data_IF_296877187528
#
_entry.id   IF_296877187528
#
_cell.length_a   1.000
_cell.length_b   1.000
_cell.length_c   1.000
_cell.angle_alpha   90.00
_cell.angle_beta   90.00
_cell.angle_gamma   90.00
#
_symmetry.space_group_name_H-M   'P 1'
#
loop_
_entity.id
_entity.type
_entity.pdbx_description
1 polymer ?
#
# COMPACT_ATOMS: atom_id res chain seq x y z
N UNK A 1 18.25 26.49 36.33
CA UNK A 1 18.68 25.48 37.36
C UNK A 1 16.78 25.68 37.97
N UNK A 2 15.96 26.53 37.33
CA UNK A 2 14.68 26.38 37.80
C UNK A 2 13.82 25.84 36.20
N UNK A 3 14.31 26.04 35.59
CA UNK A 3 12.99 25.69 34.58
C UNK A 3 13.35 23.95 34.42
N UNK A 4 14.67 22.97 34.89
CA UNK A 4 14.57 21.85 35.40
C UNK A 4 13.67 20.89 36.31
N UNK A 5 13.43 22.26 37.12
CA UNK A 5 12.33 21.57 37.98
C UNK A 5 11.03 21.05 37.82
N UNK A 6 10.56 21.98 36.84
CA UNK A 6 9.49 22.41 36.61
C UNK A 6 8.93 20.93 35.41
N UNK A 7 9.93 20.28 34.85
CA UNK A 7 9.67 19.56 33.56
C UNK A 7 9.60 18.09 34.81
N UNK A 8 10.01 18.06 35.96
CA UNK A 8 10.47 16.87 36.47
C UNK A 8 9.28 16.44 37.50
N UNK A 9 8.33 18.02 38.44
CA UNK A 9 7.06 17.78 38.62
C UNK A 9 6.09 16.93 37.59
N UNK A 10 6.01 17.61 36.37
CA UNK A 10 5.19 17.43 34.94
C UNK A 10 5.11 16.22 34.83
N UNK A 11 6.30 15.02 35.26
CA UNK A 11 6.43 13.52 34.76
C UNK A 11 6.14 13.00 35.88
N UNK A 12 6.31 13.12 37.01
CA UNK A 12 5.02 12.75 38.21
C UNK A 12 3.92 12.52 38.03
N UNK A 13 3.45 13.79 37.87
CA UNK A 13 1.71 13.88 37.62
C UNK A 13 1.28 12.67 36.30
N UNK A 14 2.13 12.60 35.70
CA UNK A 14 2.15 11.59 34.33
C UNK A 14 1.89 10.14 34.91
N UNK A 15 2.86 9.82 35.41
CA UNK A 15 2.68 8.46 36.26
C UNK A 15 1.60 8.11 37.25
N UNK A 16 1.66 9.22 38.21
CA UNK A 16 0.61 8.73 39.15
C UNK A 16 -1.03 8.54 38.88
N UNK A 17 -1.59 8.98 37.35
CA UNK A 17 -2.86 8.64 36.98
C UNK A 17 -2.44 7.67 36.31
N UNK A 18 -1.20 7.17 35.59
CA UNK A 18 -1.07 5.60 35.05
C UNK A 18 -1.15 4.36 36.21
N UNK A 19 -1.36 4.84 37.51
CA UNK A 19 -1.63 3.93 38.56
C UNK A 19 -2.79 3.07 38.98
N UNK A 20 -3.86 4.51 38.72
CA UNK A 20 -5.09 4.72 39.60
C UNK A 20 -5.35 3.56 38.68
N UNK A 21 -5.58 3.70 37.33
CA UNK A 21 -6.30 2.86 36.44
C UNK A 21 -5.67 1.19 36.35
N UNK A 22 -5.16 0.89 37.13
CA UNK A 22 -4.71 -0.91 38.00
C UNK A 22 -5.32 -0.88 38.70
N UNK A 23 -5.96 -0.05 39.87
CA UNK A 23 -6.42 -0.93 40.84
C UNK A 23 -8.65 -1.74 40.87
N UNK A 24 -9.15 -1.07 39.13
CA UNK A 24 -10.05 -1.17 38.61
C UNK A 24 -10.33 -3.19 37.85
N UNK A 25 -9.94 -3.98 38.35
CA UNK A 25 -9.70 -5.19 37.63
C UNK A 25 -9.39 -6.22 38.58
N UNK A 26 -9.97 -6.09 39.64
CA UNK A 26 -10.04 -7.23 40.85
C UNK A 26 -11.46 -7.26 41.51
N UNK A 27 -12.67 -7.45 40.94
CA UNK A 27 -13.86 -7.41 41.40
C UNK A 27 -14.82 -7.60 40.07
N UNK A 28 -14.52 -9.21 39.81
CA UNK A 28 -15.77 -9.63 39.23
C UNK A 28 -16.09 -11.32 39.68
N UNK A 29 -17.33 -11.57 40.31
CA UNK A 29 -18.09 -12.47 41.04
C UNK A 29 -18.19 -14.01 40.27
N UNK A 30 -17.23 -14.52 40.90
CA UNK A 30 -17.65 -16.57 39.92
C UNK A 30 -19.17 -16.29 39.84
N UNK A 31 -19.49 -17.02 38.42
CA UNK A 31 -20.34 -17.52 38.48
C UNK A 31 -20.54 -18.98 38.39
N UNK A 32 -21.16 -19.60 39.58
CA UNK A 32 -21.58 -21.27 39.41
C UNK A 32 -21.95 -21.90 38.22
N UNK A 33 -21.18 -22.58 37.70
CA UNK A 33 -21.77 -23.70 36.80
C UNK A 33 -22.61 -24.48 37.16
N UNK A 34 -24.45 -24.59 36.13
CA UNK A 34 -25.19 -25.64 36.68
C UNK A 34 -25.14 -26.24 35.43
N UNK A 35 -24.85 -27.61 35.64
CA UNK A 35 -25.41 -28.51 34.64
C UNK A 35 -26.60 -28.44 33.99
N UNK A 36 -26.53 -29.19 32.85
CA UNK A 36 -27.51 -29.57 31.97
C UNK A 36 -27.32 -29.95 31.19
N UNK A 37 -27.26 -31.53 31.34
CA UNK A 37 -27.63 -32.91 30.29
C UNK A 37 -28.66 -32.57 29.49
N UNK A 38 -28.37 -32.73 28.29
CA UNK A 38 -29.70 -32.93 27.07
C UNK A 38 -29.41 -33.13 25.61
N UNK A 39 -29.40 -34.42 25.56
CA UNK A 39 -30.15 -35.40 24.13
C UNK A 39 -29.85 -35.18 22.74
N UNK A 40 -28.91 -35.81 21.91
CA UNK A 40 -28.91 -35.84 20.77
C UNK A 40 -30.62 -35.93 19.89
N UNK A 41 -30.63 -35.57 19.04
CA UNK A 41 -31.88 -35.20 18.14
C UNK A 41 -31.11 -35.31 16.58
N UNK A 42 -31.09 -36.52 16.24
CA UNK A 42 -30.58 -36.87 14.97
C UNK A 42 -32.38 -36.09 13.73
N UNK A 43 -31.60 -35.38 12.84
CA UNK A 43 -32.60 -35.32 11.86
C UNK A 43 -32.18 -35.67 10.37
N UNK A 44 -32.42 -36.19 9.47
CA UNK A 44 -32.33 -36.70 8.43
C UNK A 44 -33.35 -35.71 7.68
N UNK A 45 -33.02 -34.51 6.64
CA UNK A 45 -33.58 -34.04 5.49
C UNK A 45 -32.72 -34.26 4.40
N UNK A 46 -32.68 -34.73 3.00
CA UNK A 46 -34.11 -34.84 2.73
C UNK A 46 -34.13 -34.52 0.93
N UNK A 47 -32.98 -35.90 0.24
CA UNK A 47 -33.66 -35.92 -1.30
C UNK A 47 -34.52 -35.07 -1.70
N UNK A 48 -34.49 -33.88 -2.54
CA UNK A 48 -35.18 -33.54 -3.91
C UNK A 48 -34.84 -32.74 -4.57
N UNK A 49 -35.11 -31.88 -5.55
CA UNK A 49 -35.45 -32.63 -6.95
C UNK A 49 -35.17 -31.53 -8.12
N UNK A 50 -34.45 -31.77 -9.58
CA UNK A 50 -34.81 -31.45 -10.10
C UNK A 50 -35.08 -29.95 -10.31
N UNK A 51 -33.98 -28.94 -11.17
CA UNK A 51 -35.15 -27.89 -12.38
C UNK A 51 -33.65 -27.62 -13.79
N UNK A 52 -34.62 -28.44 -14.12
CA UNK A 52 -33.95 -28.42 -16.21
C UNK A 52 -34.54 -27.11 -16.16
N UNK A 53 -33.40 -25.88 -16.34
CA UNK A 53 -33.82 -24.80 -16.95
C UNK A 53 -32.70 -24.47 -18.03
N UNK A 54 -33.07 -25.00 -19.38
CA UNK A 54 -32.91 -24.25 -20.67
C UNK A 54 -33.42 -22.94 -21.15
N UNK A 55 -32.64 -22.21 -21.11
CA UNK A 55 -32.84 -21.11 -22.06
C UNK A 55 -31.51 -20.14 -22.52
N UNK A 56 -31.82 -20.77 -24.17
CA UNK A 56 -31.30 -20.25 -25.00
C UNK A 56 -30.12 -18.85 -25.60
N UNK A 57 -29.33 -18.98 -26.37
CA UNK A 57 -28.23 -18.35 -26.99
C UNK A 57 -28.83 -16.97 -27.57
N UNK A 58 -28.28 -15.74 -27.76
CA UNK A 58 -27.85 -15.02 -28.62
C UNK A 58 -26.90 -13.90 -27.84
N UNK A 59 -25.76 -13.53 -27.91
CA UNK A 59 -25.09 -12.73 -28.91
C UNK A 59 -24.41 -11.76 -28.76
N UNK A 60 -23.40 -12.34 -30.07
CA UNK A 60 -21.64 -12.03 -29.99
C UNK A 60 -21.77 -10.17 -30.56
N UNK A 61 -21.60 -10.00 -29.56
CA UNK A 61 -21.27 -8.33 -29.69
C UNK A 61 -20.01 -7.79 -29.97
N UNK A 62 -19.25 -8.82 -31.40
CA UNK A 62 -18.14 -8.23 -31.49
C UNK A 62 -17.85 -6.61 -31.45
N UNK A 63 -17.08 -5.84 -30.26
CA UNK A 63 -17.04 -4.52 -30.37
C UNK A 63 -15.34 -4.88 -31.90
N UNK A 64 -15.98 -4.30 -33.18
CA UNK A 64 -15.12 -4.28 -33.87
C UNK A 64 -14.06 -2.90 -33.51
N UNK A 65 -13.18 -2.84 -32.90
CA UNK A 65 -12.20 -1.81 -32.70
C UNK A 65 -11.51 -1.50 -34.20
N UNK A 66 -11.77 -0.32 -34.09
CA UNK A 66 -11.65 0.71 -35.08
C UNK A 66 -10.36 0.74 -35.66
N UNK A 67 -9.29 0.01 -36.59
CA UNK A 67 -7.89 0.07 -36.68
C UNK A 67 -7.66 2.02 -36.44
N UNK A 68 -7.22 1.88 -35.55
CA UNK A 68 -6.04 3.17 -35.29
C UNK A 68 -5.04 3.43 -36.01
N UNK A 69 -5.23 4.36 -37.27
CA UNK A 69 -4.28 4.80 -38.41
C UNK A 69 -3.38 4.76 -37.44
N UNK A 70 -2.03 3.56 -37.50
CA UNK A 70 -0.83 3.83 -37.12
C UNK A 70 -0.38 5.00 -37.96
N UNK A 71 -0.13 5.84 -37.55
CA UNK A 71 1.36 6.98 -37.54
C UNK A 71 2.30 6.16 -37.52
N UNK A 72 2.64 5.57 -39.18
CA UNK A 72 3.62 4.22 -39.62
C UNK A 72 4.99 5.06 -38.96
N UNK A 73 5.48 5.24 -37.82
CA UNK A 73 7.03 5.30 -37.60
C UNK A 73 6.70 4.30 -37.95
N UNK A 74 8.05 4.29 -39.06
CA UNK A 74 8.94 3.47 -39.91
C UNK A 74 9.32 3.15 -38.40
N UNK A 75 9.20 1.74 -38.20
CA UNK A 75 10.25 0.94 -37.49
C UNK A 75 11.28 0.70 -38.61
N UNK A 76 12.06 1.64 -38.21
CA UNK A 76 13.62 1.13 -38.82
C UNK A 76 14.25 -0.29 -37.98
N UNK A 77 14.30 -1.25 -38.98
CA UNK A 77 14.85 -2.58 -38.45
C UNK A 77 15.84 -2.26 -37.49
N UNK A 78 15.38 -3.00 -36.46
CA UNK A 78 16.77 -2.57 -35.21
C UNK A 78 17.74 -3.60 -36.00
N UNK A 79 18.49 -2.63 -36.10
CA UNK A 79 20.20 -2.86 -36.62
C UNK A 79 20.27 -4.41 -35.57
N UNK A 80 20.40 -5.82 -36.58
CA UNK A 80 21.02 -6.88 -35.58
C UNK A 80 22.44 -6.54 -34.67
N UNK A 81 22.23 -6.33 -33.81
CA UNK A 81 23.04 -6.17 -32.69
C UNK A 81 24.29 -6.73 -32.92
N UNK A 82 24.89 -6.89 -33.42
CA UNK A 82 26.76 -7.14 -33.43
C UNK A 82 27.03 -6.57 -32.20
N UNK A 83 27.69 -7.35 -31.40
CA UNK A 83 28.19 -7.16 -29.75
C UNK A 83 29.64 -5.59 -30.10
N UNK A 84 28.74 -4.99 -30.24
CA UNK A 84 29.44 -3.37 -29.81
C UNK A 84 29.37 -3.54 -27.88
N UNK A 85 30.58 -3.89 -27.73
CA UNK A 85 30.72 -3.43 -26.45
C UNK A 85 30.77 -2.69 -26.47
N UNK A 86 29.64 -1.53 -25.55
CA UNK A 86 30.21 -0.34 -25.49
C UNK A 86 31.20 -0.17 -24.61
N UNK A 87 32.04 0.98 -25.77
CA UNK A 87 33.01 1.67 -25.52
C UNK A 87 32.65 2.68 -24.45
N UNK A 88 32.98 2.22 -23.24
CA UNK A 88 33.02 2.82 -22.01
C UNK A 88 33.92 3.82 -21.79
N UNK A 89 33.62 5.44 -21.87
CA UNK A 89 34.83 6.20 -21.47
C UNK A 89 35.59 6.01 -20.21
N UNK A 90 36.30 6.39 -20.55
CA UNK A 90 37.62 5.80 -19.13
C UNK A 90 37.61 6.84 -18.20
N UNK A 91 36.54 7.09 -17.90
CA UNK A 91 36.59 8.44 -16.62
C UNK A 91 35.06 8.29 -16.09
N UNK A 92 34.40 6.70 -16.31
CA UNK A 92 33.60 6.61 -15.27
C UNK A 92 34.00 6.10 -14.41
N UNK A 93 33.79 7.07 -13.19
CA UNK A 93 34.32 6.77 -11.49
C UNK A 93 33.46 4.99 -11.72
N UNK A 94 34.51 4.57 -10.78
CA UNK A 94 34.02 3.28 -10.15
C UNK A 94 32.43 3.13 -9.53
N UNK A 95 32.50 3.88 -8.70
CA UNK A 95 31.48 3.90 -8.26
C UNK A 95 30.25 4.22 -9.40
N UNK A 96 30.33 4.86 -10.15
CA UNK A 96 28.82 4.44 -11.11
C UNK A 96 28.67 3.34 -11.92
N UNK A 97 29.64 2.57 -11.79
CA UNK A 97 29.55 1.43 -12.39
C UNK A 97 28.95 0.07 -11.59
N UNK A 98 29.48 0.82 -10.33
CA UNK A 98 28.50 -0.27 -8.67
C UNK A 98 27.20 -0.07 -8.41
N UNK A 99 27.17 0.83 -8.57
CA UNK A 99 25.70 1.76 -8.28
C UNK A 99 24.20 1.19 -9.35
N UNK A 100 25.27 1.25 -10.31
CA UNK A 100 24.36 0.55 -11.89
C UNK A 100 24.55 -0.97 -12.36
N UNK A 101 25.14 -1.61 -11.86
CA UNK A 101 25.65 -3.29 -12.11
C UNK A 101 24.06 -3.81 -11.31
N UNK A 102 23.14 -4.28 -12.34
CA UNK A 102 22.42 -5.05 -11.75
C UNK A 102 23.10 -6.31 -11.14
N UNK A 103 21.88 -7.01 -10.37
CA UNK A 103 22.07 -8.02 -9.19
C UNK A 103 22.07 -9.09 -10.14
N UNK A 104 21.07 -9.49 -11.21
CA UNK A 104 20.60 -10.49 -12.01
C UNK A 104 20.42 -9.99 -13.24
N UNK A 105 21.17 -11.08 -14.00
CA UNK A 105 21.25 -10.91 -15.73
C UNK A 105 19.40 -10.28 -15.93
N UNK A 106 18.86 -9.75 -17.08
CA UNK A 106 17.68 -9.30 -17.41
C UNK A 106 17.43 -10.69 -18.84
N UNK A 107 18.06 -11.56 -18.58
CA UNK A 107 18.46 -12.44 -20.04
C UNK A 107 17.59 -13.94 -19.82
N UNK A 108 17.18 -13.67 -18.64
CA UNK A 108 16.80 -15.62 -17.57
C UNK A 108 17.76 -15.52 -16.80
N UNK A 109 17.08 -16.10 -15.72
CA UNK A 109 17.82 -17.08 -14.38
C UNK A 109 18.13 -18.43 -14.51
N UNK A 110 19.68 -18.52 -14.46
CA UNK A 110 20.10 -20.02 -14.70
C UNK A 110 20.99 -20.20 -13.40
N UNK A 111 20.63 -21.08 -12.88
CA UNK A 111 21.23 -21.67 -11.63
C UNK A 111 22.29 -23.01 -11.68
N UNK A 112 23.27 -22.41 -11.82
CA UNK A 112 24.39 -23.69 -12.03
C UNK A 112 24.49 -24.50 -13.67
N UNK A 113 24.53 -23.28 -14.86
CA UNK A 113 24.58 -23.68 -16.18
C UNK A 113 23.48 -23.99 -16.81
N UNK A 114 22.25 -24.54 -15.66
CA UNK A 114 20.67 -24.56 -16.55
C UNK A 114 19.96 -23.56 -16.02
N UNK A 115 19.73 -23.54 -17.25
CA UNK A 115 19.00 -22.51 -17.78
C UNK A 115 17.32 -22.93 -17.13
N UNK A 116 16.60 -21.76 -15.69
CA UNK A 116 15.59 -22.40 -14.99
C UNK A 116 14.25 -21.75 -15.77
N UNK A 117 14.53 -20.90 -16.65
CA UNK A 117 13.46 -20.11 -16.76
C UNK A 117 14.09 -19.15 -18.20
N UNK A 118 14.24 -20.01 -19.34
CA UNK A 118 14.01 -19.16 -20.81
C UNK A 118 12.74 -18.40 -21.20
N UNK A 119 12.58 -17.34 -20.03
CA UNK A 119 11.38 -16.26 -20.50
C UNK A 119 11.90 -15.20 -21.17
N UNK A 120 10.74 -14.80 -22.15
CA UNK A 120 10.91 -13.35 -22.70
C UNK A 120 11.75 -12.38 -21.59
N UNK A 121 12.27 -11.19 -21.40
CA UNK A 121 12.66 -10.48 -20.55
C UNK A 121 12.07 -9.85 -19.63
N UNK A 122 10.40 -9.46 -20.44
CA UNK A 122 9.39 -9.44 -19.53
C UNK A 122 9.14 -9.87 -18.47
N UNK A 123 9.22 -11.27 -18.51
CA UNK A 123 8.84 -12.20 -17.36
C UNK A 123 9.86 -12.37 -16.35
N UNK A 124 10.80 -12.53 -16.65
CA UNK A 124 12.33 -12.38 -15.82
C UNK A 124 12.13 -11.01 -14.55
N UNK A 125 11.95 -9.95 -15.61
CA UNK A 125 12.10 -8.31 -14.93
C UNK A 125 11.08 -8.44 -13.88
N UNK A 126 9.60 -8.69 -14.07
CA UNK A 126 8.06 -8.57 -13.46
C UNK A 126 8.68 -9.55 -12.42
N UNK A 127 9.02 -10.64 -12.45
CA UNK A 127 9.82 -11.94 -11.05
C UNK A 127 10.05 -11.18 -10.30
N UNK A 128 11.47 -10.88 -11.04
CA UNK A 128 12.30 -9.98 -9.89
C UNK A 128 11.53 -8.60 -9.44
N UNK A 129 11.00 -7.76 -9.82
CA UNK A 129 9.86 -6.77 -9.36
C UNK A 129 9.25 -7.05 -8.28
N UNK A 130 8.56 -8.22 -8.35
CA UNK A 130 7.69 -8.23 -7.28
C UNK A 130 8.64 -9.26 -6.15
N UNK A 131 9.18 -9.71 -6.44
CA UNK A 131 10.26 -10.76 -5.37
C UNK A 131 10.90 -9.60 -4.67
N UNK A 132 11.37 -8.21 -5.24
CA UNK A 132 12.11 -7.55 -4.41
C UNK A 132 10.87 -6.81 -3.63
N UNK A 133 10.44 -6.70 -4.37
CA UNK A 133 8.86 -5.77 -3.43
C UNK A 133 8.22 -6.14 -2.35
N UNK A 134 8.26 -7.58 -2.27
CA UNK A 134 8.28 -8.53 -1.05
C UNK A 134 9.21 -8.66 0.00
N UNK A 135 10.42 -8.74 -0.49
CA UNK A 135 12.00 -8.30 0.16
C UNK A 135 12.16 -7.19 0.84
N UNK A 136 11.72 -6.03 0.07
CA UNK A 136 11.57 -4.75 0.66
C UNK A 136 10.56 -4.65 1.81
N UNK A 137 9.04 -5.03 1.62
CA UNK A 137 7.70 -5.01 2.65
C UNK A 137 8.87 -6.06 3.72
N UNK A 138 9.39 -6.55 4.03
CA UNK A 138 9.83 -7.21 4.90
C UNK A 138 10.94 -6.83 5.65
N UNK A 139 12.09 -6.19 4.84
CA UNK A 139 13.26 -5.31 5.21
C UNK A 139 12.71 -4.23 6.07
N UNK A 140 11.67 -3.57 4.99
CA UNK A 140 10.98 -1.93 6.42
C UNK A 140 10.11 -2.75 7.46
N UNK A 141 9.02 -3.72 7.18
CA UNK A 141 9.01 -4.21 8.65
C UNK A 141 9.52 -4.21 9.51
N UNK A 142 10.46 -5.17 9.40
CA UNK A 142 11.66 -5.37 10.57
C UNK A 142 12.28 -4.42 10.92
N UNK A 143 12.53 -3.46 10.53
CA UNK A 143 13.27 -1.73 10.34
C UNK A 143 12.13 -1.26 11.33
N UNK A 144 11.04 -1.64 10.52
CA UNK A 144 9.69 -0.42 11.48
C UNK A 144 9.61 -1.00 13.14
N UNK A 145 9.41 -2.14 13.12
CA UNK A 145 10.19 -3.17 13.34
C UNK A 145 10.55 -3.03 15.11
N UNK A 146 12.00 -2.42 14.97
CA UNK A 146 13.01 -2.66 16.18
C UNK A 146 13.05 -0.98 16.67
N UNK A 147 13.35 -0.32 15.49
CA UNK A 147 13.60 1.45 15.71
C UNK A 147 11.92 2.03 15.92
N UNK A 148 10.90 1.88 15.50
CA UNK A 148 9.96 2.72 15.63
C UNK A 148 8.59 2.14 16.20
N UNK A 149 8.19 2.79 17.30
CA UNK A 149 7.00 2.50 17.84
C UNK A 149 5.63 2.98 18.01
N UNK A 150 5.55 3.84 16.74
CA UNK A 150 4.26 4.28 16.41
C UNK A 150 3.49 3.51 14.95
N UNK A 151 3.83 2.11 14.79
CA UNK A 151 3.34 1.41 13.87
C UNK A 151 2.07 0.54 14.47
N UNK A 152 1.36 -0.37 13.55
CA UNK A 152 0.43 -0.46 13.79
C UNK A 152 1.18 -1.89 14.05
N UNK A 153 0.52 -2.05 15.50
CA UNK A 153 1.81 -3.67 16.66
C UNK A 153 0.90 -4.63 15.89
N UNK A 154 -0.36 -4.34 15.06
CA UNK A 154 -1.50 -5.69 15.24
C UNK A 154 -1.26 -6.13 14.04
N UNK A 155 -0.38 -5.25 13.16
CA UNK A 155 -0.33 -5.69 11.62
C UNK A 155 1.78 -7.02 11.94
N UNK A 156 0.60 -8.08 11.36
CA UNK A 156 1.80 -9.14 11.34
C UNK A 156 2.03 -9.01 9.57
N UNK A 157 3.43 -9.59 9.79
CA UNK A 157 3.79 -9.94 8.12
C UNK A 157 3.24 -10.91 7.71
N UNK A 158 2.71 -12.18 8.22
CA UNK A 158 1.64 -13.04 7.88
C UNK A 158 0.65 -12.61 7.23
N UNK A 159 -0.41 -11.29 8.17
CA UNK A 159 -1.46 -11.23 7.60
C UNK A 159 -1.34 -10.22 6.64
N UNK A 160 -0.04 -9.27 5.83
CA UNK A 160 -0.04 -8.58 4.75
C UNK A 160 0.37 -9.99 3.64
N UNK A 161 0.55 -10.79 3.86
CA UNK A 161 0.65 -11.90 2.91
C UNK A 161 0.04 -12.52 2.48
N UNK A 162 -0.83 -12.88 3.54
CA UNK A 162 -2.65 -13.84 3.30
C UNK A 162 -3.29 -12.47 2.75
N UNK A 163 -3.82 -11.62 3.12
CA UNK A 163 -5.01 -10.88 3.10
C UNK A 163 -4.61 -9.76 2.06
N UNK A 164 -3.32 -9.32 1.76
CA UNK A 164 -2.92 -8.54 1.30
C UNK A 164 -1.96 -8.96 -0.26
N UNK A 165 -1.46 -9.72 -0.35
CA UNK A 165 -0.39 -10.33 -0.92
C UNK A 165 -1.03 -10.06 -2.84
N UNK A 166 -2.41 -10.43 -2.90
CA UNK A 166 -2.80 -10.60 -4.13
C UNK A 166 -3.38 -9.42 -4.88
N UNK A 167 -3.21 -8.29 -3.96
CA UNK A 167 -3.65 -6.71 -4.07
C UNK A 167 -2.04 -6.57 -4.10
N UNK A 168 -1.05 -6.36 -3.39
CA UNK A 168 0.27 -5.65 -3.76
C UNK A 168 0.75 -6.70 -5.33
N UNK A 169 0.50 -8.03 -5.48
CA UNK A 169 0.80 -8.38 -6.71
C UNK A 169 0.56 -7.97 -7.92
N UNK A 170 -0.61 -7.13 -7.77
CA UNK A 170 -1.39 -6.60 -9.16
C UNK A 170 -0.94 -5.57 -8.94
N UNK A 171 -0.66 -4.59 -7.60
CA UNK A 171 -0.51 -3.29 -7.75
C UNK A 171 1.45 -3.03 -8.39
N UNK A 172 1.74 -3.83 -7.75
CA UNK A 172 3.20 -4.49 -8.80
C UNK A 172 3.23 -4.42 -10.55
N UNK A 173 2.09 -5.20 -11.28
CA UNK A 173 1.74 -5.81 -12.43
C UNK A 173 1.75 -4.60 -13.10
N UNK A 174 0.72 -4.08 -12.21
CA UNK A 174 -0.08 -2.08 -13.08
C UNK A 174 1.01 -1.50 -12.92
N UNK A 175 1.89 -1.28 -11.86
CA UNK A 175 3.44 -0.54 -11.67
C UNK A 175 4.37 -1.16 -12.86
N UNK A 176 4.08 -2.01 -13.24
CA UNK A 176 5.32 -2.37 -13.53
C UNK A 176 5.19 -2.12 -15.53
N UNK A 177 4.23 -2.76 -15.62
CA UNK A 177 3.17 -2.21 -17.14
C UNK A 177 2.96 -0.38 -17.51
N UNK A 178 2.37 0.55 -16.67
CA UNK A 178 2.02 1.57 -16.64
C UNK A 178 3.73 2.08 -16.47
N UNK A 179 4.24 2.01 -15.80
CA UNK A 179 5.57 2.06 -16.06
C UNK A 179 6.61 1.48 -16.19
N UNK A 180 6.13 0.92 -17.28
CA UNK A 180 6.99 0.42 -18.92
C UNK A 180 8.83 -0.05 -17.81
N UNK A 181 8.22 -0.49 -16.91
CA UNK A 181 9.44 -1.31 -16.39
C UNK A 181 10.72 -2.54 -16.97
N UNK A 182 9.36 -2.73 -17.80
CA UNK A 182 10.15 -3.91 -18.94
C UNK A 182 10.97 -3.49 -19.75
N UNK A 183 10.78 -2.05 -20.10
CA UNK A 183 12.01 -1.54 -21.05
C UNK A 183 13.02 -0.71 -20.57
N UNK A 184 12.84 -0.64 -19.34
CA UNK A 184 14.07 -0.08 -18.94
C UNK A 184 15.33 -0.99 -18.48
N UNK A 185 16.32 -0.68 -18.31
CA UNK A 185 17.37 -1.96 -18.23
C UNK A 185 17.33 -1.64 -16.51
N UNK A 186 17.62 -2.59 -15.82
CA UNK A 186 17.80 -3.11 -14.40
C UNK A 186 17.15 -2.38 -13.82
N UNK A 187 15.47 -2.95 -12.52
CA UNK A 187 15.35 -2.67 -11.91
C UNK A 187 15.55 -3.25 -10.54
N UNK A 188 16.86 -4.42 -10.89
CA UNK A 188 17.73 -4.52 -9.78
C UNK A 188 18.78 -3.81 -9.51
N UNK A 189 19.11 -2.25 -9.47
CA UNK A 189 20.37 -1.81 -9.53
C UNK A 189 19.98 -1.02 -8.34
N UNK A 190 21.91 -1.22 -7.80
CA UNK A 190 21.40 -0.75 -6.37
C UNK A 190 21.11 0.93 -6.22
N UNK A 191 21.69 1.52 -7.19
CA UNK A 191 21.25 2.89 -7.18
C UNK A 191 19.12 3.04 -7.06
N UNK A 192 18.51 1.90 -7.51
CA UNK A 192 17.31 2.29 -7.75
C UNK A 192 16.40 1.35 -6.05
N UNK A 193 17.00 0.22 -6.07
CA UNK A 193 17.00 -0.12 -4.91
C UNK A 193 17.30 0.54 -3.80
N UNK A 194 18.51 1.23 -3.45
CA UNK A 194 18.91 1.98 -2.37
C UNK A 194 17.98 3.39 -2.56
N UNK A 195 17.22 3.79 -3.69
CA UNK A 195 16.59 4.99 -3.43
C UNK A 195 15.11 4.62 -2.86
N UNK A 196 14.68 3.91 -3.37
CA UNK A 196 13.53 2.97 -2.84
C UNK A 196 13.77 2.57 -1.12
N UNK A 197 14.80 2.39 -0.25
CA UNK A 197 15.02 2.17 0.66
C UNK A 197 15.19 3.34 1.06
N UNK A 198 15.95 4.13 0.77
CA UNK A 198 16.08 5.60 1.35
C UNK A 198 14.79 6.15 1.57
N UNK A 199 14.10 6.23 0.73
CA UNK A 199 12.84 6.76 0.52
C UNK A 199 11.71 5.81 1.99
N UNK A 200 11.22 4.50 1.93
CA UNK A 200 11.14 3.94 2.73
C UNK A 200 11.50 4.66 4.60
N UNK A 201 12.64 4.23 4.31
CA UNK A 201 13.42 4.89 6.13
C UNK A 201 12.33 6.31 6.14
N UNK A 202 12.71 7.74 5.02
CA UNK A 202 12.61 8.72 5.19
C UNK A 202 10.82 9.03 5.69
N UNK A 203 10.10 8.44 4.73
CA UNK A 203 8.69 8.28 5.36
C UNK A 203 8.41 8.08 7.02
N UNK A 204 9.07 6.76 7.26
CA UNK A 204 8.79 6.39 8.89
C UNK A 204 9.35 7.32 9.76
N UNK A 205 10.70 8.23 9.64
CA UNK A 205 10.82 8.82 10.35
C UNK A 205 10.65 10.44 10.26
N UNK A 206 9.75 10.51 9.86
CA UNK A 206 8.94 11.73 9.87
C UNK A 206 7.89 11.79 11.11
N UNK A 207 7.61 10.41 11.56
CA UNK A 207 6.98 10.46 12.45
C UNK A 207 7.29 10.74 13.76
N UNK A 208 9.09 11.09 13.66
CA UNK A 208 9.76 11.22 15.05
C UNK A 208 10.60 12.58 14.64
N UNK A 209 9.90 13.05 13.61
CA UNK A 209 10.71 14.38 13.81
C UNK A 209 9.51 15.59 14.43
N UNK A 210 9.77 15.91 15.64
CA UNK A 210 8.79 16.82 16.33
C UNK A 210 7.68 17.70 15.37
N UNK A 211 8.88 18.76 14.71
CA UNK A 211 7.66 19.52 14.07
C UNK A 211 6.76 19.23 13.23
N UNK A 212 7.48 17.64 12.25
CA UNK A 212 6.32 16.83 11.36
C UNK A 212 5.34 16.47 11.73
N UNK A 213 5.33 16.13 13.08
CA UNK A 213 3.88 15.37 14.03
C UNK A 213 2.93 16.67 14.23
N UNK A 214 2.34 17.31 13.15
CA UNK A 214 1.22 17.75 13.59
C UNK A 214 0.05 18.00 12.24
N UNK A 215 -1.11 17.61 12.67
CA UNK A 215 -2.67 17.34 11.92
C UNK A 215 -2.57 18.74 10.67
N UNK A 216 -3.23 18.06 9.51
CA UNK A 216 -3.37 19.19 8.63
C UNK A 216 -4.41 19.47 8.11
N UNK A 217 -5.17 20.10 9.80
CA UNK A 217 -6.61 21.38 9.86
C UNK A 217 -6.34 23.00 9.37
N UNK A 218 -7.15 23.12 9.48
CA UNK A 218 -6.84 24.63 8.83
C UNK A 218 -6.47 25.42 10.27
N UNK A 219 -7.17 25.23 11.24
CA UNK A 219 -6.68 25.69 12.57
C UNK A 219 -5.30 25.39 12.66
N UNK A 220 -5.20 23.89 12.60
CA UNK A 220 -4.13 23.51 13.14
C UNK A 220 -2.62 24.31 12.33
N UNK A 221 -2.90 24.70 11.00
CA UNK A 221 -1.41 24.97 10.04
C UNK A 221 -2.30 26.47 10.59
N UNK A 222 -3.20 27.31 10.65
CA UNK A 222 -3.10 28.89 11.16
C UNK A 222 -2.77 29.22 12.25
N UNK A 223 -2.81 28.60 13.48
CA UNK A 223 -2.60 28.83 14.35
C UNK A 223 -1.58 28.21 15.21
N UNK A 224 -1.20 26.64 14.70
CA UNK A 224 -0.33 25.43 15.80
C UNK A 224 0.99 25.23 14.90
N UNK A 225 0.74 24.97 13.53
CA UNK A 225 2.23 24.97 13.08
C UNK A 225 3.41 25.90 13.47
N UNK A 226 4.31 25.04 13.68
CA UNK A 226 5.67 25.61 13.81
C UNK A 226 6.41 26.18 12.29
N UNK A 227 6.89 27.38 12.65
CA UNK A 227 7.45 28.08 11.39
C UNK A 227 8.66 26.90 10.51
N UNK A 228 9.59 25.98 11.09
CA UNK A 228 10.13 24.95 10.58
C UNK A 228 9.26 24.14 9.66
N UNK A 229 8.23 23.67 9.86
CA UNK A 229 6.60 22.57 9.47
C UNK A 229 6.28 23.81 7.90
N UNK A 230 6.18 25.18 7.86
CA UNK A 230 6.18 25.90 7.07
C UNK A 230 7.38 26.17 6.15
N UNK A 231 8.01 26.00 6.74
CA UNK A 231 9.56 26.09 5.29
C UNK A 231 9.49 24.53 4.89
N UNK A 232 9.49 23.64 5.59
CA UNK A 232 9.33 22.16 5.29
C UNK A 232 8.68 22.00 4.25
N UNK A 233 7.29 22.38 4.03
CA UNK A 233 6.19 22.30 3.38
C UNK A 233 6.30 22.99 2.63
N UNK A 234 7.00 24.37 1.73
CA UNK A 234 6.98 25.14 0.71
C UNK A 234 8.38 24.47 -0.01
N UNK A 235 8.95 23.92 0.53
CA UNK A 235 10.39 23.54 -0.29
C UNK A 235 9.93 21.86 -0.78
N UNK A 236 9.18 21.19 0.10
CA UNK A 236 8.03 20.25 -0.56
C UNK A 236 7.30 20.20 -1.38
N UNK A 237 6.38 21.19 -1.81
CA UNK A 237 5.34 22.01 -2.83
C UNK A 237 6.02 22.40 -3.82
N UNK A 238 7.82 23.13 -3.56
CA UNK A 238 8.34 23.25 -4.49
C UNK A 238 8.85 22.11 -5.46
N UNK A 239 9.66 21.26 -4.55
CA UNK A 239 10.14 20.14 -5.65
C UNK A 239 9.27 19.37 -6.09
N UNK A 240 8.00 19.03 -5.71
CA UNK A 240 7.00 18.38 -6.24
C UNK A 240 6.92 19.25 -7.33
N UNK A 241 6.47 20.36 -7.31
CA UNK A 241 5.64 21.40 -9.06
C UNK A 241 7.02 20.85 -9.54
N UNK A 242 8.33 21.07 -9.20
CA UNK A 242 9.42 21.49 -10.10
C UNK A 242 9.40 20.00 -10.66
N UNK A 243 9.59 18.82 -9.71
CA UNK A 243 9.64 17.52 -10.39
C UNK A 243 8.04 17.40 -11.37
N UNK A 244 7.21 18.03 -10.76
CA UNK A 244 5.72 17.77 -12.37
C UNK A 244 6.29 18.35 -13.14
N UNK A 245 6.82 19.44 -13.40
CA UNK A 245 6.87 20.28 -14.20
C UNK A 245 8.08 20.07 -15.31
N UNK A 246 9.43 19.28 -14.97
CA UNK A 246 10.32 18.56 -15.74
C UNK A 246 9.88 17.56 -16.52
N UNK A 247 8.73 16.46 -15.58
CA UNK A 247 8.28 15.33 -16.12
C UNK A 247 7.42 15.84 -17.30
N UNK A 248 6.38 17.36 -17.49
CA UNK A 248 5.64 17.80 -17.90
C UNK A 248 6.19 18.72 -19.73
N UNK A 249 7.67 18.95 -19.17
CA UNK A 249 8.20 19.73 -20.13
C UNK A 249 8.67 18.71 -21.02
N UNK A 250 9.29 17.47 -20.14
CA UNK A 250 9.97 16.59 -21.04
C UNK A 250 8.76 15.55 -21.84
N UNK A 251 7.79 15.51 -21.62
CA UNK A 251 6.39 14.80 -22.27
C UNK A 251 6.12 15.61 -23.88
N UNK A 252 6.27 16.91 -23.06
CA UNK A 252 5.94 18.06 -24.44
C UNK A 252 6.92 18.21 -25.39
N UNK A 253 8.56 17.69 -24.61
CA UNK A 253 9.54 17.62 -26.24
C UNK A 253 9.35 16.49 -26.84
N UNK A 254 9.07 15.73 -25.83
CA UNK A 254 8.94 14.30 -26.74
C UNK A 254 7.54 14.16 -27.34
N UNK A 255 6.53 14.82 -27.61
CA UNK A 255 5.23 15.06 -28.57
C UNK A 255 4.25 14.15 -27.52
N UNK A 256 4.59 13.32 -26.15
CA UNK A 256 3.88 12.26 -25.31
C UNK A 256 2.69 12.95 -24.41
N UNK A 257 2.92 14.38 -24.20
CA UNK A 257 1.99 14.91 -23.04
C UNK A 257 0.32 14.20 -23.36
N UNK A 258 -0.02 13.93 -24.18
CA UNK A 258 -1.23 13.99 -24.34
C UNK A 258 -1.68 12.44 -24.11
N UNK A 259 -0.06 11.87 -24.52
CA UNK A 259 -0.77 10.01 -24.33
C UNK A 259 -0.75 10.44 -22.47
N UNK A 260 0.37 10.95 -22.26
CA UNK A 260 0.39 10.69 -20.50
C UNK A 260 -0.76 11.17 -19.82
N UNK A 261 -1.00 12.30 -19.99
CA UNK A 261 -2.68 12.59 -19.76
C UNK A 261 -3.84 11.82 -19.65
N UNK A 262 -3.62 11.24 -21.07
CA UNK A 262 -4.59 10.41 -20.71
C UNK A 262 -4.75 8.90 -20.37
N UNK A 263 -3.17 8.44 -19.89
CA UNK A 263 -2.83 7.23 -18.86
C UNK A 263 -3.13 7.57 -17.48
N UNK A 264 -2.50 8.52 -17.17
CA UNK A 264 -2.90 9.40 -15.91
C UNK A 264 -4.63 9.23 -15.68
N UNK A 265 -5.23 9.87 -16.18
CA UNK A 265 -6.91 10.28 -16.70
C UNK A 265 -6.98 8.43 -16.56
N UNK A 266 -7.26 7.61 -16.81
CA UNK A 266 -7.42 6.21 -17.04
C UNK A 266 -7.05 5.24 -15.79
N UNK A 267 -6.04 6.04 -15.28
CA UNK A 267 -5.84 5.56 -13.47
C UNK A 267 -6.58 5.92 -12.48
N UNK A 268 -6.86 7.17 -12.92
CA UNK A 268 -7.46 7.99 -11.94
C UNK A 268 -9.25 7.79 -11.95
N UNK A 269 -9.43 7.40 -13.33
CA UNK A 269 -10.72 6.67 -13.46
C UNK A 269 -11.04 5.56 -12.62
N UNK A 270 -10.29 4.66 -13.11
CA UNK A 270 -10.14 2.87 -12.58
C UNK A 270 -10.13 3.02 -11.40
N UNK A 271 -9.04 3.44 -10.96
CA UNK A 271 -8.51 3.12 -9.34
C UNK A 271 -8.85 4.18 -8.63
N UNK A 272 -9.20 5.68 -8.69
CA UNK A 272 -9.86 6.55 -7.87
C UNK A 272 -11.15 6.67 -7.36
N UNK A 273 -11.89 7.14 -8.92
CA UNK A 273 -13.07 7.22 -9.23
C UNK A 273 -14.31 6.45 -8.37
N UNK A 274 -14.03 4.79 -8.14
CA UNK A 274 -14.64 4.16 -7.70
C UNK A 274 -14.57 4.16 -6.18
N UNK A 275 -13.60 4.69 -5.54
CA UNK A 275 -13.28 5.10 -3.75
C UNK A 275 -14.41 6.43 -3.30
N UNK A 276 -14.12 7.73 -4.33
CA UNK A 276 -14.58 8.74 -3.64
C UNK A 276 -15.74 8.59 -3.52
N UNK A 277 -16.27 7.89 -3.64
CA UNK A 277 -18.03 8.06 -3.21
C UNK A 277 -17.68 6.96 -1.87
N UNK A 278 -16.94 6.70 -1.62
CA UNK A 278 -17.21 6.45 0.16
C UNK A 278 -16.87 7.10 0.89
N UNK A 279 -17.44 7.67 1.79
CA UNK A 279 -17.05 8.53 3.75
C UNK A 279 -15.94 8.11 3.71
N UNK A 280 -15.62 6.86 3.86
CA UNK A 280 -14.69 6.89 4.71
C UNK A 280 -13.22 7.10 3.26
N UNK A 281 -13.35 7.80 2.26
CA UNK A 281 -12.60 7.84 1.16
C UNK A 281 -10.99 8.91 2.30
N UNK A 282 -10.21 7.89 1.86
CA UNK A 282 -9.24 9.02 2.21
C UNK A 282 -8.16 8.54 1.67
N UNK A 283 -7.52 9.51 0.01
CA UNK A 283 -6.10 9.50 -0.24
C UNK A 283 -4.89 9.11 0.38
N UNK A 284 -4.24 7.86 0.73
CA UNK A 284 -3.24 8.02 1.49
C UNK A 284 -2.31 7.97 0.93
N UNK A 285 -0.99 8.94 1.09
CA UNK A 285 0.08 9.52 0.00
C UNK A 285 1.11 8.52 -0.10
N UNK A 286 1.06 6.77 0.47
CA UNK A 286 1.69 6.32 -0.22
C UNK A 286 0.77 5.61 -1.97
N UNK A 287 -0.03 5.83 -1.70
CA UNK A 287 -1.42 5.30 -2.96
C UNK A 287 -1.12 6.93 -3.92
N UNK A 288 -0.87 7.84 -3.64
CA UNK A 288 -0.95 9.12 -4.70
C UNK A 288 1.19 8.56 -4.85
N UNK A 289 2.07 7.96 -4.17
CA UNK A 289 3.23 7.60 -4.84
C UNK A 289 3.15 6.54 -5.66
N UNK A 290 2.36 5.48 -5.43
CA UNK A 290 2.01 4.31 -6.32
C UNK A 290 1.73 5.16 -7.86
N UNK A 291 0.08 5.75 -7.61
CA UNK A 291 -0.09 6.78 -8.92
C UNK A 291 1.04 7.14 -9.86
N UNK A 292 1.79 8.31 -9.08
CA UNK A 292 2.46 9.14 -9.97
C UNK A 292 4.25 8.70 -10.28
N UNK A 293 4.21 7.36 -9.24
CA UNK A 293 5.64 7.13 -9.71
C UNK A 293 5.60 6.32 -11.17
N UNK A 294 4.16 5.69 -11.47
CA UNK A 294 3.90 4.82 -12.81
C UNK A 294 4.43 5.90 -14.14
N UNK A 295 4.36 6.74 -13.63
CA UNK A 295 4.34 7.91 -14.59
C UNK A 295 5.62 8.74 -14.80
N UNK A 296 6.15 8.58 -13.32
CA UNK A 296 7.70 8.81 -13.50
C UNK A 296 8.51 8.20 -14.25
N UNK A 297 8.60 7.38 -15.40
CA UNK A 297 8.95 6.84 -16.49
C UNK A 297 9.91 6.82 -17.24
N UNK A 298 10.38 8.23 -17.84
CA UNK A 298 11.37 8.53 -18.50
C UNK A 298 12.78 7.93 -18.19
N UNK A 299 13.16 7.86 -19.48
CA UNK A 299 14.77 7.20 -19.55
C UNK A 299 16.06 8.00 -19.50
N UNK A 300 15.88 8.86 -18.19
CA UNK A 300 16.41 9.86 -17.55
C UNK A 300 16.73 9.62 -16.12
N UNK A 301 18.00 9.72 -15.50
CA UNK A 301 18.11 9.43 -14.03
C UNK A 301 17.17 10.35 -12.95
N UNK A 302 17.36 11.19 -13.68
CA UNK A 302 15.77 12.06 -12.15
C UNK A 302 14.59 11.48 -12.59
N UNK A 303 14.01 10.79 -13.53
CA UNK A 303 12.93 10.15 -13.70
C UNK A 303 12.63 9.09 -13.03
N UNK A 304 14.04 8.29 -13.32
CA UNK A 304 14.20 6.96 -12.40
C UNK A 304 14.58 7.27 -10.79
N UNK A 305 14.88 8.32 -10.54
CA UNK A 305 15.23 8.62 -9.18
C UNK A 305 13.64 8.85 -8.32
N UNK A 306 12.89 9.24 -8.96
CA UNK A 306 11.35 9.92 -8.68
C UNK A 306 10.65 8.41 -8.64
N UNK A 307 10.74 7.70 -9.90
CA UNK A 307 10.00 6.79 -9.68
C UNK A 307 10.32 5.56 -8.28
N UNK A 308 11.22 5.52 -7.96
CA UNK A 308 12.35 4.94 -7.30
C UNK A 308 11.59 5.33 -6.08
N UNK A 309 11.65 6.19 -5.77
CA UNK A 309 11.81 7.42 -4.42
C UNK A 309 9.91 7.07 -4.40
N UNK A 310 9.21 7.23 -5.22
CA UNK A 310 7.47 6.80 -5.28
C UNK A 310 7.49 5.27 -4.83
N UNK A 311 7.67 4.84 -5.65
CA UNK A 311 7.79 3.26 -5.35
C UNK A 311 8.00 3.28 -3.96
N UNK A 312 9.22 3.50 -3.41
CA UNK A 312 9.74 3.13 -1.58
C UNK A 312 8.42 3.95 -0.62
N UNK A 313 8.34 4.61 -1.15
CA UNK A 313 6.82 5.30 -0.22
C UNK A 313 5.91 4.64 -0.43
N UNK A 314 5.25 3.90 -1.27
CA UNK A 314 4.21 2.88 -1.62
C UNK A 314 4.62 1.86 -0.61
N UNK A 315 6.14 1.26 -0.70
CA UNK A 315 6.25 -0.28 -0.25
C UNK A 315 6.47 0.40 1.66
N UNK A 316 6.75 1.69 1.96
CA UNK A 316 6.64 1.84 3.48
C UNK A 316 4.99 1.48 3.78
N UNK A 317 4.17 2.91 2.99
CA UNK A 317 2.62 2.23 3.09
C UNK A 317 2.29 0.66 3.77
N UNK A 318 2.42 0.25 2.73
CA UNK A 318 1.87 -1.10 2.66
C UNK A 318 2.73 -1.86 3.80
N UNK A 319 4.35 -1.83 4.30
CA UNK A 319 5.09 -2.08 5.27
C UNK A 319 4.63 -2.39 6.58
N UNK A 320 4.05 -1.14 7.30
CA UNK A 320 3.67 -0.25 8.06
C UNK A 320 2.13 -0.53 8.57
N UNK A 321 1.53 0.24 7.45
CA UNK A 321 0.05 -0.16 7.26
C UNK A 321 -1.06 -0.54 6.94
N UNK A 322 -0.48 -1.19 5.68
CA UNK A 322 -1.19 -1.90 5.29
C UNK A 322 -1.62 -1.79 3.75
N UNK A 323 -2.12 -2.58 2.88
CA UNK A 323 -2.04 -2.55 1.61
C UNK A 323 -3.26 -1.31 1.49
N UNK A 324 -4.10 -1.37 2.50
CA UNK A 324 -5.38 -0.28 2.42
C UNK A 324 -5.48 0.89 2.32
N UNK A 325 -5.43 1.53 1.31
CA UNK A 325 -4.89 2.65 1.31
C UNK A 325 -6.37 3.83 1.56
N UNK A 326 -7.36 3.17 1.31
CA UNK A 326 -8.77 3.93 0.71
C UNK A 326 -9.71 3.65 1.70
N UNK A 327 -9.76 2.84 2.51
CA UNK A 327 -11.17 2.47 3.33
C UNK A 327 -10.64 1.78 4.59
N UNK A 328 -9.77 2.63 5.25
CA UNK A 328 -9.25 2.39 6.84
C UNK A 328 -10.12 1.39 7.96
N UNK A 329 -11.20 2.37 7.38
CA UNK A 329 -12.62 1.88 8.88
C UNK A 329 -13.60 0.30 8.49
N UNK A 330 -13.32 0.40 6.72
CA UNK A 330 -14.34 -1.15 5.81
C UNK A 330 -13.71 -1.74 6.07
N UNK A 331 -12.33 -2.03 6.07
CA UNK A 331 -11.04 -2.99 6.09
C UNK A 331 -11.08 -3.78 7.58
N UNK A 332 -11.23 -2.49 8.42
CA UNK A 332 -11.15 -2.90 10.00
C UNK A 332 -12.48 -3.50 10.21
N UNK A 333 -13.65 -3.43 9.72
CA UNK A 333 -15.35 -4.23 9.34
C UNK A 333 -14.96 -5.13 8.95
N UNK A 334 -14.14 -5.78 8.05
CA UNK A 334 -14.04 -6.78 6.84
C UNK A 334 -13.33 -7.78 7.45
N UNK A 335 -11.96 -7.09 8.46
CA UNK A 335 -11.58 -7.96 9.13
C UNK A 335 -11.78 -8.46 10.41
N UNK A 336 -12.88 -7.69 10.33
CA UNK A 336 -13.45 -8.15 12.55
C UNK A 336 -14.45 -9.29 11.91
N UNK A 337 -15.08 -9.45 10.79
CA UNK A 337 -16.20 -10.05 9.91
C UNK A 337 -15.37 -11.64 10.06
N UNK A 338 -14.04 -11.75 9.27
CA UNK A 338 -13.23 -12.44 8.71
C UNK A 338 -12.89 -13.50 10.45
N UNK A 339 -11.95 -12.96 11.00
CA UNK A 339 -11.79 -13.34 12.35
C UNK A 339 -12.78 -13.96 13.15
N UNK A 340 -14.08 -13.91 13.15
CA UNK A 340 -15.44 -13.69 13.68
C UNK A 340 -15.01 -13.00 15.52
N UNK A 341 -14.63 -11.89 15.21
CA UNK A 341 -14.86 -11.10 16.16
C UNK A 341 -16.23 -11.24 16.51
N UNK A 342 -16.55 -11.55 18.43
CA UNK A 342 -17.64 -11.94 18.81
C UNK A 342 -19.03 -10.83 19.03
N UNK A 343 -18.13 -9.51 19.24
CA UNK A 343 -19.06 -8.60 18.65
C UNK A 343 -20.14 -8.59 17.43
N UNK A 344 -19.74 -8.80 16.26
CA UNK A 344 -20.10 -8.87 14.77
C UNK A 344 -20.92 -10.44 14.97
N UNK A 345 -20.12 -11.64 14.88
CA UNK A 345 -20.96 -12.73 15.56
C UNK A 345 -21.95 -12.89 16.15
N UNK A 346 -21.75 -12.40 17.58
CA UNK A 346 -23.32 -12.44 18.41
C UNK A 346 -24.67 -11.04 17.43
N UNK A 347 -24.00 -10.14 17.00
CA UNK A 347 -24.58 -9.28 16.38
C UNK A 347 -25.64 -10.27 14.61
N UNK A 348 -24.60 -10.71 13.90
CA UNK A 348 -25.16 -11.79 12.67
C UNK A 348 -26.01 -12.48 13.08
N UNK A 349 -25.62 -13.29 14.43
CA UNK A 349 -26.68 -14.45 15.27
C UNK A 349 -27.78 -13.54 15.32
N UNK A 350 -27.93 -12.40 16.75
CA UNK A 350 -29.22 -12.24 16.83
C UNK A 350 -29.88 -11.35 15.60
N UNK A 351 -29.47 -11.27 14.46
CA UNK A 351 -30.01 -10.95 13.09
C UNK A 351 -30.73 -12.23 12.80
N UNK A 352 -30.22 -13.18 12.78
CA UNK A 352 -30.45 -14.92 12.16
C UNK A 352 -31.62 -15.22 12.81
N UNK A 353 -31.57 -14.83 14.44
CA UNK A 353 -32.51 -15.67 15.22
C UNK A 353 -33.74 -14.51 14.71
N UNK A 354 -34.89 -15.42 14.25
CA UNK A 354 -36.15 -14.88 13.84
C UNK A 354 -36.91 -14.64 15.00
N UNK A 355 -37.12 -15.02 16.41
CA UNK A 355 -37.31 -14.80 17.30
C UNK A 355 -37.02 -13.75 18.59
N UNK A 356 -35.81 -13.23 17.77
CA UNK A 356 -35.09 -11.70 18.95
C UNK A 356 -35.83 -10.80 17.87
N UNK A 357 -37.10 -10.10 18.76
CA UNK A 357 -37.82 -8.87 18.23
C UNK A 357 -36.89 -7.72 18.38
N UNK A 358 -35.81 -7.65 19.01
CA UNK A 358 -35.64 -6.75 19.47
C UNK A 358 -33.71 -6.40 19.04
N UNK A 359 -33.23 -6.15 18.12
CA UNK A 359 -32.10 -6.32 17.46
C UNK A 359 -31.80 -4.68 17.71
N UNK A 360 -30.58 -4.44 18.65
CA UNK A 360 -30.65 -3.15 19.11
C UNK A 360 -29.46 -2.62 17.88
N UNK A 361 -29.97 -1.72 17.60
CA UNK A 361 -29.29 -0.66 16.37
C UNK A 361 -27.52 -0.47 16.43
N UNK A 362 -26.76 -1.27 15.48
CA UNK A 362 -25.42 -1.66 15.65
C UNK A 362 -24.58 -0.22 15.77
N UNK A 363 -24.79 -0.06 16.89
CA UNK A 363 -23.55 1.34 17.41
C UNK A 363 -22.56 1.35 16.81
N UNK A 364 -22.11 2.14 16.11
CA UNK A 364 -20.30 2.02 15.41
C UNK A 364 -19.72 1.72 16.29
N UNK A 365 -18.69 0.78 15.88
CA UNK A 365 -17.21 0.53 17.10
C UNK A 365 -17.06 1.71 16.80
N UNK A 366 -16.44 1.83 18.11
CA UNK A 366 -14.87 2.88 18.29
C UNK A 366 -13.62 2.23 18.09
N UNK A 367 -13.17 2.09 16.54
CA UNK A 367 -12.51 1.46 16.08
C UNK A 367 -10.82 1.65 16.69
N UNK A 368 -10.60 2.70 17.29
CA UNK A 368 -9.46 2.88 18.22
C UNK A 368 -9.32 2.10 19.46
N UNK A 369 -10.84 1.69 20.13
CA UNK A 369 -10.50 1.09 21.66
C UNK A 369 -11.46 -0.71 21.36
N UNK A 370 -11.72 -0.76 20.25
CA UNK A 370 -12.67 -1.79 19.51
C UNK A 370 -13.81 -2.15 20.88
N UNK A 371 -14.11 -1.00 21.26
CA UNK A 371 -15.42 -0.96 22.14
C UNK A 371 -16.77 -0.58 21.81
N UNK A 372 -17.45 -1.10 21.79
CA UNK A 372 -19.07 -0.36 21.31
C UNK A 372 -19.69 0.03 22.33
N UNK A 373 -18.77 1.05 23.40
CA UNK A 373 -18.98 1.73 24.70
C UNK A 373 -19.76 3.01 24.61
N UNK A 374 -21.05 3.51 24.08
CA UNK A 374 -21.42 4.73 24.77
C UNK A 374 -22.90 3.77 25.28
N UNK A 375 -22.41 3.52 26.66
CA UNK A 375 -23.81 3.02 27.61
C UNK A 375 -24.17 1.46 27.16
N UNK A 376 -23.71 0.79 27.50
CA UNK A 376 -24.26 -0.80 28.11
C UNK A 376 -23.70 -0.98 29.29
N UNK A 377 -24.56 -0.24 30.18
CA UNK A 377 -24.20 -0.87 31.66
C UNK A 377 -25.33 -1.69 31.58
N UNK A 378 -25.66 -2.76 32.32
CA UNK A 378 -26.09 -3.67 32.30
C UNK A 378 -27.10 -3.88 33.55
#
# INVERSE_FOLDING_TARGET
>A
MDEEKGKREERRAFVDSSSESREMESLAPAVDEVGGDGQTSERSFGDDSNDDGDSVAEGTGFLEMMPMKGSSRQYLPVPSSTNASPSFSSDESGWSLFLHKTLLTDEGIAFRGFPLLESSGFSTKLLKFVCWTFLSICLVHLVVAQFFDDRDMFLRLSYVWKYEGDLIVRDCFVFFVVGRLWEKPGIDHLAWMGTALVANIYFESQNYIWFLQHSVTLFQMHCMWPWELWIFALALIVSAALLILLHALKAWNERILFVKLTEMGLCILFFIAPMITSNFFHMHHWYAGWLMGMHFNYDVWWSRLAMAWCWGMYVNGVAVYGRDPVMTCEYSYFLSLDNRCPYISCYLEGLADENNTEVVEMVPVDWRNCSATTGFIP
#
